data_IF_916903555451
#
_entry.id   IF_916903555451
#
_cell.length_a   1.000
_cell.length_b   1.000
_cell.length_c   1.000
_cell.angle_alpha   90.00
_cell.angle_beta   90.00
_cell.angle_gamma   90.00
#
_symmetry.space_group_name_H-M   'P 1'
#
loop_
_entity.id
_entity.type
_entity.pdbx_description
1 polymer ?
#
# COMPACT_ATOMS: atom_id res chain seq x y z
N UNK A 1 -9.33 -18.34 -21.08
CA UNK A 1 -7.91 -17.03 -21.24
C UNK A 1 -8.66 -17.31 -19.14
N UNK A 2 -7.71 -16.63 -18.81
CA UNK A 2 -7.82 -16.55 -17.34
C UNK A 2 -8.41 -14.82 -16.96
N UNK A 3 -9.20 -14.64 -16.44
CA UNK A 3 -9.55 -13.13 -16.31
C UNK A 3 -8.31 -12.37 -15.45
N UNK A 4 -7.76 -11.38 -15.84
CA UNK A 4 -6.84 -10.97 -14.98
C UNK A 4 -7.35 -9.66 -14.41
N UNK A 5 -6.98 -8.77 -13.12
CA UNK A 5 -7.21 -7.84 -12.61
C UNK A 5 -5.39 -7.09 -12.73
N UNK A 6 -5.75 -5.71 -12.85
CA UNK A 6 -4.38 -4.86 -12.70
C UNK A 6 -4.74 -4.58 -11.19
N UNK A 7 -3.27 -4.89 -10.91
CA UNK A 7 -2.78 -4.08 -9.59
C UNK A 7 -1.94 -2.79 -9.71
N UNK A 8 -2.21 -1.62 -8.92
CA UNK A 8 -1.37 -0.62 -8.50
C UNK A 8 -0.72 -0.50 -7.83
N UNK A 9 0.80 -0.66 -7.91
CA UNK A 9 1.79 -0.46 -7.15
C UNK A 9 2.82 0.63 -6.45
N UNK A 10 2.75 1.04 -5.67
CA UNK A 10 2.86 2.57 -5.30
C UNK A 10 3.92 2.82 -3.97
N UNK A 11 4.57 1.32 -3.46
CA UNK A 11 5.31 1.60 -2.47
C UNK A 11 5.89 -0.13 -2.98
N UNK A 12 6.02 -1.06 -1.89
CA UNK A 12 7.42 -1.82 -2.00
C UNK A 12 6.79 -2.49 -3.90
N UNK A 13 6.03 -2.39 -3.99
CA UNK A 13 5.52 -3.10 -5.36
C UNK A 13 5.35 -2.10 -6.62
N UNK A 14 6.59 -0.64 -6.32
CA UNK A 14 6.65 0.13 -7.69
C UNK A 14 7.93 -0.75 -8.58
N UNK A 15 8.66 -2.06 -7.48
CA UNK A 15 9.60 -2.91 -8.60
C UNK A 15 9.09 -3.84 -8.91
N UNK A 16 9.45 -4.39 -9.95
CA UNK A 16 9.13 -6.04 -10.65
C UNK A 16 9.99 -6.73 -9.89
N UNK A 17 10.78 -6.83 -9.39
CA UNK A 17 11.38 -7.64 -8.46
C UNK A 17 10.24 -7.94 -7.30
N UNK A 18 10.41 -6.81 -6.51
CA UNK A 18 9.38 -6.53 -5.25
C UNK A 18 8.23 -7.62 -5.54
N UNK A 19 7.14 -6.86 -6.71
CA UNK A 19 6.08 -7.41 -7.30
C UNK A 19 6.47 -9.27 -7.57
N UNK A 20 7.13 -9.45 -8.33
CA UNK A 20 7.32 -11.26 -8.36
C UNK A 20 7.71 -11.80 -7.50
N UNK A 21 8.64 -10.97 -6.59
CA UNK A 21 8.55 -12.00 -4.78
C UNK A 21 7.46 -12.37 -4.11
N UNK A 22 6.29 -10.86 -4.26
CA UNK A 22 4.88 -11.37 -4.01
C UNK A 22 4.55 -12.18 -4.50
N UNK A 23 4.01 -11.91 -5.86
CA UNK A 23 2.90 -12.90 -6.44
C UNK A 23 3.33 -13.89 -7.77
N UNK A 24 5.12 -14.18 -7.58
CA UNK A 24 5.53 -15.23 -8.15
C UNK A 24 5.52 -15.12 -9.86
N UNK A 25 5.19 -16.00 -10.50
CA UNK A 25 4.97 -15.93 -11.75
C UNK A 25 3.95 -15.82 -12.44
N UNK A 26 2.98 -15.14 -11.46
CA UNK A 26 1.63 -14.54 -12.18
C UNK A 26 1.36 -13.10 -12.44
N UNK A 27 2.83 -12.53 -11.67
CA UNK A 27 2.98 -10.70 -12.51
C UNK A 27 2.84 -11.10 -14.20
N UNK A 28 1.84 -10.30 -14.67
CA UNK A 28 1.79 -10.28 -16.47
C UNK A 28 2.10 -8.70 -16.71
N UNK A 29 2.73 -8.16 -17.66
CA UNK A 29 2.32 -7.04 -17.96
C UNK A 29 2.77 -5.53 -17.26
N UNK A 30 3.18 -5.95 -16.34
CA UNK A 30 4.64 -4.47 -15.69
C UNK A 30 4.33 -3.49 -16.45
N UNK A 31 4.39 -2.62 -15.97
CA UNK A 31 4.27 -0.86 -16.72
C UNK A 31 4.04 -0.35 -15.67
N UNK A 32 5.17 0.98 -16.00
CA UNK A 32 4.93 2.06 -15.38
C UNK A 32 3.58 3.14 -15.53
N UNK A 33 3.10 3.86 -14.88
CA UNK A 33 1.77 4.77 -15.03
C UNK A 33 1.98 5.99 -13.96
N UNK A 34 0.65 6.05 -14.33
CA UNK A 34 0.74 8.01 -13.43
C UNK A 34 -0.63 8.05 -12.98
N UNK A 35 -0.64 8.46 -11.28
CA UNK A 35 -2.20 8.23 -11.03
C UNK A 35 -1.83 10.09 -10.34
N UNK A 36 -2.95 10.79 -10.61
CA UNK A 36 -4.04 11.91 -10.89
C UNK A 36 -4.67 11.80 -9.33
N UNK A 37 -4.64 13.12 -8.87
CA UNK A 37 -5.47 13.45 -7.78
C UNK A 37 -5.74 12.56 -6.09
N UNK A 38 -4.57 12.15 -6.04
CA UNK A 38 -4.11 11.47 -4.51
C UNK A 38 -2.67 11.77 -4.73
N UNK A 39 -2.47 11.56 -3.39
CA UNK A 39 -1.01 11.44 -2.69
C UNK A 39 -0.62 10.02 -1.94
N UNK A 40 1.02 10.23 -1.99
CA UNK A 40 1.49 9.03 -1.00
C UNK A 40 1.75 9.66 0.44
N UNK A 41 1.14 9.18 1.33
CA UNK A 41 1.35 9.87 2.95
C UNK A 41 1.55 8.24 3.98
N UNK A 42 2.39 8.34 4.21
CA UNK A 42 3.05 7.45 5.41
C UNK A 42 2.22 8.22 6.76
N UNK A 43 0.92 7.39 7.23
CA UNK A 43 0.24 7.61 8.27
C UNK A 43 -0.96 6.42 8.90
N UNK A 44 -0.44 5.47 8.64
CA UNK A 44 -1.09 4.40 9.64
C UNK A 44 0.13 3.20 9.91
N UNK A 45 -0.11 2.41 10.99
CA UNK A 45 0.69 1.44 11.63
C UNK A 45 0.04 0.32 10.45
N UNK A 46 0.75 -0.83 9.98
CA UNK A 46 0.60 -2.07 9.35
C UNK A 46 1.08 -3.05 10.66
N UNK A 47 -0.38 -3.79 10.71
CA UNK A 47 0.22 -4.81 12.15
C UNK A 47 1.37 -6.06 12.00
N UNK A 48 1.24 -6.00 10.56
CA UNK A 48 2.74 -7.01 10.43
C UNK A 48 3.99 -6.12 10.68
N UNK A 49 3.89 -4.93 11.01
CA UNK A 49 5.25 -4.66 12.52
C UNK A 49 5.65 -4.85 13.15
N UNK A 50 4.57 -5.34 14.00
CA UNK A 50 4.30 -5.38 15.33
C UNK A 50 4.67 -6.76 15.28
N UNK A 51 4.08 -7.50 14.61
CA UNK A 51 3.78 -9.16 14.72
C UNK A 51 5.25 -9.91 14.17
N UNK A 52 5.87 -9.20 13.39
CA UNK A 52 7.67 -9.19 13.31
C UNK A 52 8.54 -8.81 13.87
N UNK A 53 8.19 -7.96 14.88
CA UNK A 53 9.20 -7.05 16.10
C UNK A 53 9.95 -6.28 15.28
N UNK A 54 9.30 -5.44 14.15
CA UNK A 54 9.56 -4.56 13.07
C UNK A 54 9.46 -2.97 13.66
N UNK A 55 8.38 -2.87 14.57
CA UNK A 55 7.93 -1.58 15.24
C UNK A 55 8.89 -0.92 16.39
N UNK A 56 9.22 0.16 15.91
CA UNK A 56 10.13 0.47 17.15
C UNK A 56 9.19 1.85 17.87
N UNK A 57 8.16 1.38 18.93
CA UNK A 57 7.81 2.82 20.07
C UNK A 57 8.66 3.40 20.84
N UNK A 58 9.97 3.38 20.61
CA UNK A 58 10.46 4.71 21.24
C UNK A 58 10.79 5.82 20.16
N UNK A 59 11.21 4.99 18.98
CA UNK A 59 11.75 6.33 18.06
C UNK A 59 10.09 6.83 16.82
N UNK A 60 8.91 5.90 18.01
CA UNK A 60 7.51 6.23 16.49
C UNK A 60 7.99 5.43 15.34
N UNK A 61 8.88 4.55 14.79
CA UNK A 61 9.05 4.56 13.58
C UNK A 61 8.56 3.07 13.11
N UNK A 62 6.82 3.48 12.94
CA UNK A 62 6.15 2.07 12.47
C UNK A 62 5.11 2.67 11.36
N UNK A 63 5.10 3.65 10.70
CA UNK A 63 4.45 4.22 10.05
C UNK A 63 4.65 3.88 8.86
N UNK A 64 3.53 2.76 7.55
CA UNK A 64 3.28 2.26 6.50
C UNK A 64 2.40 3.02 5.60
N UNK A 65 3.06 3.36 4.08
CA UNK A 65 2.75 3.71 3.34
C UNK A 65 1.35 3.76 2.64
N UNK A 66 0.69 4.59 2.68
CA UNK A 66 -0.37 4.26 1.70
C UNK A 66 -0.88 6.26 0.64
N UNK A 67 -1.96 6.03 0.03
CA UNK A 67 -2.79 6.89 -0.85
C UNK A 67 -3.77 7.47 0.19
N UNK A 68 -4.00 8.83 -0.32
CA UNK A 68 -5.13 9.18 0.13
C UNK A 68 -5.37 10.66 -0.89
N UNK A 69 -6.53 10.70 -1.23
CA UNK A 69 -7.11 12.13 -2.56
C UNK A 69 -6.43 13.34 -1.68
N UNK A 70 -5.93 13.57 -3.04
CA UNK A 70 -5.66 14.89 -2.91
C UNK A 70 -5.46 15.97 -4.32
N UNK A 71 -6.13 16.34 -4.58
CA UNK A 71 -6.82 17.18 -5.89
C UNK A 71 -5.78 18.26 -6.06
N UNK A 72 -4.77 17.89 -7.61
CA UNK A 72 -4.16 18.77 -7.99
C UNK A 72 -2.70 17.65 -7.86
N UNK A 73 -2.73 16.99 -7.20
CA UNK A 73 -1.48 16.02 -6.80
C UNK A 73 -1.19 14.95 -7.94
N UNK A 74 -0.06 14.08 -8.07
CA UNK A 74 0.19 13.31 -8.72
C UNK A 74 1.38 12.50 -8.46
N UNK A 75 1.50 11.12 -8.88
CA UNK A 75 2.69 10.41 -8.46
C UNK A 75 3.03 8.85 -9.32
N UNK A 76 3.82 8.54 -9.64
CA UNK A 76 4.88 7.58 -10.12
C UNK A 76 3.92 6.15 -9.81
N UNK A 77 3.25 5.58 -10.42
CA UNK A 77 3.38 3.88 -9.95
C UNK A 77 3.49 2.76 -10.85
N UNK A 78 3.52 1.62 -10.37
CA UNK A 78 3.33 0.46 -11.37
C UNK A 78 2.38 -0.26 -11.48
N UNK A 79 2.09 -0.60 -12.80
CA UNK A 79 0.43 -1.46 -12.81
C UNK A 79 0.90 -3.05 -13.45
N UNK A 80 0.65 -3.88 -13.41
CA UNK A 80 0.54 -5.20 -13.45
C UNK A 80 -0.14 -6.11 -13.04
N UNK A 81 -0.64 -7.06 -14.18
CA UNK A 81 -1.50 -7.89 -14.05
C UNK A 81 -1.82 -9.31 -13.47
N UNK A 82 -2.71 -9.57 -12.23
CA UNK A 82 -2.84 -11.27 -11.80
C UNK A 82 -3.69 -11.95 -12.11
N UNK A 83 -3.94 -13.29 -12.44
CA UNK A 83 -4.92 -13.59 -12.39
C UNK A 83 -6.06 -13.56 -11.55
N UNK A 84 -7.21 -13.01 -11.63
CA UNK A 84 -8.18 -13.00 -10.44
C UNK A 84 -8.18 -13.94 -9.49
N UNK A 85 -7.88 -15.29 -9.59
CA UNK A 85 -7.93 -16.33 -8.53
C UNK A 85 -6.73 -16.55 -7.17
N UNK A 86 -5.73 -14.80 -7.80
CA UNK A 86 -5.10 -14.26 -6.94
C UNK A 86 -5.46 -12.96 -6.17
N UNK A 87 -6.70 -13.20 -6.36
CA UNK A 87 -7.14 -11.35 -5.74
C UNK A 87 -7.56 -11.63 -3.99
N UNK A 88 -7.77 -12.90 -3.36
CA UNK A 88 -7.77 -13.60 -2.61
C UNK A 88 -7.00 -13.14 -1.23
N UNK A 89 -5.92 -13.95 -1.91
CA UNK A 89 -4.46 -13.71 -1.32
C UNK A 89 -4.28 -12.52 -0.97
N UNK A 90 -4.36 -11.25 -1.82
CA UNK A 90 -4.48 -10.20 -2.12
C UNK A 90 -5.08 -8.92 -1.20
N UNK A 91 -6.77 -9.39 -0.95
CA UNK A 91 -7.00 -8.90 -0.05
C UNK A 91 -6.88 -9.00 1.30
N UNK A 92 -6.33 -10.32 1.65
CA UNK A 92 -6.10 -10.74 3.02
C UNK A 92 -4.63 -10.43 3.48
N UNK A 93 -3.57 -9.99 1.94
CA UNK A 93 -2.54 -9.28 2.37
C UNK A 93 -2.73 -8.09 2.43
N UNK A 94 -3.35 -7.26 1.89
CA UNK A 94 -3.68 -5.88 2.24
C UNK A 94 -4.80 -5.24 2.82
N UNK A 95 -5.21 -6.33 3.92
CA UNK A 95 -6.41 -6.19 4.73
C UNK A 95 -6.82 -5.09 5.50
N UNK A 96 -5.68 -4.04 5.85
CA UNK A 96 -5.91 -2.61 6.62
C UNK A 96 -6.23 -1.21 5.78
N UNK A 97 -6.22 -1.88 4.49
CA UNK A 97 -6.11 -0.77 3.17
C UNK A 97 -8.09 -0.99 2.56
N UNK A 98 -8.34 0.18 1.88
CA UNK A 98 -9.29 0.42 1.49
C UNK A 98 -8.85 -0.15 -0.05
N UNK A 99 -9.50 -1.09 -0.82
CA UNK A 99 -9.18 -1.45 -2.10
C UNK A 99 -9.82 -0.71 -2.76
N UNK A 100 -9.53 0.25 -3.58
CA UNK A 100 -10.05 1.40 -4.87
C UNK A 100 -10.22 0.79 -6.30
N UNK A 101 -11.29 1.20 -7.08
CA UNK A 101 -10.36 1.13 -8.54
C UNK A 101 -10.44 2.11 -9.45
N UNK A 102 -9.18 2.65 -9.41
CA UNK A 102 -8.26 4.08 -9.78
C UNK A 102 -7.91 3.79 -11.13
N UNK A 103 -8.10 4.94 -11.78
CA UNK A 103 -7.73 5.43 -12.69
C UNK A 103 -6.32 5.81 -12.77
N UNK A 104 -5.45 5.44 -13.99
CA UNK A 104 -4.11 5.53 -14.24
C UNK A 104 -3.78 5.97 -15.82
N UNK A 105 -2.56 6.69 -15.58
CA UNK A 105 -2.32 7.20 -17.54
C UNK A 105 -0.80 5.95 -17.50
N UNK A 106 -1.05 5.39 -18.76
CA UNK A 106 0.47 4.39 -18.73
C UNK A 106 1.47 5.72 -19.54
N UNK A 107 2.60 5.50 -18.85
CA UNK A 107 3.89 6.29 -18.83
C UNK A 107 4.57 6.36 -20.63
N UNK A 108 3.60 5.24 -21.53
CA UNK A 108 3.94 5.70 -23.22
C UNK A 108 3.13 6.24 -24.08
N UNK A 109 2.13 7.07 -23.21
CA UNK A 109 1.51 7.93 -24.01
C UNK A 109 -0.01 7.73 -24.09
N UNK A 110 -0.73 7.81 -22.72
CA UNK A 110 -2.22 8.08 -22.52
C UNK A 110 -3.30 7.37 -22.56
N UNK A 111 -3.15 6.35 -23.05
CA UNK A 111 -4.27 5.21 -22.63
C UNK A 111 -4.22 5.12 -21.05
N UNK A 112 -5.68 5.62 -20.60
CA UNK A 112 -6.30 5.79 -19.19
C UNK A 112 -6.68 4.25 -19.22
N UNK A 113 -6.18 3.58 -18.03
CA UNK A 113 -6.63 1.83 -17.94
C UNK A 113 -7.11 2.68 -16.40
N UNK A 114 -8.05 1.15 -15.77
CA UNK A 114 -7.97 1.33 -14.38
C UNK A 114 -7.53 -0.20 -13.49
N UNK A 115 -6.94 0.54 -12.20
CA UNK A 115 -6.25 -0.65 -11.30
C UNK A 115 -6.93 -0.83 -10.24
N UNK A 116 -6.61 -1.89 -9.45
CA UNK A 116 -6.77 -1.84 -7.99
C UNK A 116 -5.76 -1.17 -6.99
N UNK A 117 -6.20 0.13 -6.25
CA UNK A 117 -5.15 0.41 -5.47
C UNK A 117 -4.94 0.36 -4.09
N UNK A 118 -4.42 0.50 -3.41
CA UNK A 118 -4.34 0.56 -1.72
C UNK A 118 -5.02 2.08 -1.52
N UNK A 119 -5.82 2.17 -0.63
CA UNK A 119 -6.14 3.71 -0.29
C UNK A 119 -6.02 3.72 1.52
N UNK A 120 -5.73 4.42 2.04
CA UNK A 120 -6.30 5.24 3.04
C UNK A 120 -7.59 4.81 3.55
N UNK A 121 -7.99 4.06 4.84
CA UNK A 121 -9.64 3.73 5.23
C UNK A 121 -9.76 4.20 6.68
N UNK A 122 -10.40 3.92 7.18
CA UNK A 122 -11.02 4.70 8.58
C UNK A 122 -10.90 3.23 9.08
N UNK A 123 -10.83 3.73 10.73
CA UNK A 123 -11.06 2.30 11.68
C UNK A 123 -12.37 1.69 11.29
N UNK A 124 -13.58 2.75 11.56
CA UNK A 124 -14.92 2.47 11.99
C UNK A 124 -15.66 1.27 10.72
N UNK A 125 -14.87 1.67 9.35
CA UNK A 125 -15.09 0.57 8.07
C UNK A 125 -14.39 -0.23 8.45
N UNK A 126 -12.74 -0.08 8.70
CA UNK A 126 -12.44 -1.44 9.00
C UNK A 126 -13.02 -2.84 10.00
N UNK A 127 -13.24 -1.91 11.24
CA UNK A 127 -13.84 -2.47 12.16
C UNK A 127 -15.52 -3.21 11.53
N UNK A 128 -15.99 -2.34 10.67
CA UNK A 128 -17.47 -2.89 10.38
C UNK A 128 -17.27 -4.14 9.31
N UNK A 129 -16.08 -3.97 8.68
CA UNK A 129 -15.71 -5.31 7.82
C UNK A 129 -14.97 -5.99 7.80
N UNK A 130 -13.79 -6.46 8.98
CA UNK A 130 -13.24 -7.07 9.45
C UNK A 130 -13.44 -7.59 11.29
N UNK A 131 -14.52 -7.28 11.74
CA UNK A 131 -15.00 -7.03 12.92
C UNK A 131 -13.80 -6.80 14.05
N UNK A 132 -14.75 -6.37 14.96
CA UNK A 132 -13.60 -6.21 16.62
C UNK A 132 -12.76 -6.86 16.69
N UNK A 133 -12.92 -8.21 16.69
CA UNK A 133 -12.02 -9.31 17.48
C UNK A 133 -10.93 -9.35 16.36
N UNK A 134 -11.04 -8.81 15.01
CA UNK A 134 -9.78 -8.90 14.15
C UNK A 134 -8.99 -7.87 14.73
N UNK A 135 -9.60 -6.17 14.49
CA UNK A 135 -8.78 -5.30 14.98
C UNK A 135 -8.18 -5.32 16.34
N UNK A 136 -8.85 -6.16 17.41
CA UNK A 136 -8.14 -6.31 18.59
C UNK A 136 -7.11 -7.41 18.69
N UNK A 137 -7.10 -8.00 17.69
CA UNK A 137 -6.30 -9.31 18.02
C UNK A 137 -4.93 -8.78 17.04
N UNK A 138 -5.52 -7.73 16.10
CA UNK A 138 -4.29 -7.84 15.06
C UNK A 138 -3.45 -6.41 15.19
N UNK A 139 -3.85 -5.02 16.36
CA UNK A 139 -3.71 -4.00 16.56
C UNK A 139 -3.95 -4.23 18.32
N UNK A 140 -5.25 -3.78 18.74
CA UNK A 140 -4.76 -3.53 20.28
C UNK A 140 -4.50 -4.48 21.47
N UNK A 141 -3.77 -5.82 20.65
CA UNK A 141 -3.10 -6.70 21.28
C UNK A 141 -1.21 -6.21 21.57
N UNK A 142 -1.02 -5.17 20.06
CA UNK A 142 0.30 -4.64 20.68
C UNK A 142 -0.24 -3.22 20.97
N UNK A 143 -0.89 -2.73 21.56
CA UNK A 143 -0.99 -1.18 21.89
C UNK A 143 -1.45 -0.33 21.32
N UNK A 144 -1.53 -0.39 19.75
CA UNK A 144 -2.71 0.31 19.03
C UNK A 144 -4.06 0.74 19.42
N UNK A 145 -4.48 1.41 19.72
CA UNK A 145 -6.35 2.06 19.92
C UNK A 145 -6.70 2.18 18.44
N UNK A 146 -5.94 2.67 17.06
CA UNK A 146 -6.22 2.91 16.25
C UNK A 146 -5.61 2.85 15.15
N UNK A 147 -5.93 2.25 13.97
CA UNK A 147 -4.84 2.39 12.24
C UNK A 147 -5.14 3.58 11.76
N UNK A 148 -6.29 4.40 11.20
CA UNK A 148 -6.03 5.94 10.64
C UNK A 148 -5.91 6.95 11.62
N UNK A 149 -5.90 6.94 12.89
CA UNK A 149 -6.24 8.22 13.44
C UNK A 149 -4.94 8.69 13.54
N UNK A 150 -4.07 8.94 13.32
CA UNK A 150 -2.56 8.92 12.60
C UNK A 150 -2.57 10.23 12.12
N UNK A 151 -2.32 11.35 12.30
CA UNK A 151 -2.19 12.67 11.51
C UNK A 151 -1.03 13.21 11.57
N UNK A 152 -0.83 14.35 10.55
CA UNK A 152 0.98 14.74 10.58
C UNK A 152 1.34 15.34 11.75
N UNK A 153 0.57 15.49 13.11
CA UNK A 153 1.13 16.19 14.18
C UNK A 153 1.18 14.80 15.59
N UNK A 154 0.81 13.53 15.34
CA UNK A 154 1.14 12.20 15.60
C UNK A 154 2.31 11.60 16.05
N UNK A 155 3.48 12.59 15.63
CA UNK A 155 4.99 12.19 15.50
C UNK A 155 5.37 10.74 14.93
N UNK A 156 4.70 9.99 14.70
CA UNK A 156 5.06 8.29 13.83
C UNK A 156 5.63 8.80 12.76
N UNK A 157 6.76 7.90 12.44
CA UNK A 157 8.06 8.37 11.39
C UNK A 157 7.08 7.22 10.36
N UNK A 158 8.04 7.19 9.19
CA UNK A 158 8.20 6.00 8.56
C UNK A 158 9.04 4.58 8.93
N UNK A 159 8.48 3.18 8.85
CA UNK A 159 9.29 2.15 9.25
C UNK A 159 10.56 2.17 8.55
N UNK A 160 11.58 2.06 9.15
CA UNK A 160 12.95 2.55 8.28
C UNK A 160 13.04 1.20 7.34
N UNK A 161 12.29 -0.25 7.77
CA UNK A 161 12.12 -1.23 6.44
C UNK A 161 11.40 -0.94 5.39
N UNK A 162 10.56 0.07 5.63
CA UNK A 162 10.08 0.40 4.33
C UNK A 162 10.56 1.69 3.62
N UNK A 163 11.67 2.41 3.97
CA UNK A 163 11.95 3.64 2.90
C UNK A 163 12.92 2.94 1.90
N UNK A 164 12.38 3.39 0.47
CA UNK A 164 13.12 2.92 -0.43
C UNK A 164 14.69 3.08 -0.47
N UNK A 165 15.97 2.50 -0.44
CA UNK A 165 16.69 2.64 -0.61
C UNK A 165 17.28 3.86 -1.33
N UNK A 166 17.89 4.55 -0.62
CA UNK A 166 18.38 5.91 -1.11
C UNK A 166 18.94 5.44 -1.95
N UNK A 167 18.68 5.41 -3.60
CA UNK A 167 20.21 5.33 -4.24
C UNK A 167 21.34 6.15 -3.41
N UNK A 168 22.17 6.23 -3.18
CA UNK A 168 23.27 7.11 -2.56
C UNK A 168 23.86 7.20 -4.51
N UNK A 169 23.26 8.05 -5.22
CA UNK A 169 23.97 8.28 -6.45
C UNK A 169 25.31 9.27 -5.85
N UNK A 170 26.16 8.53 -5.45
CA UNK A 170 28.13 9.05 -5.89
C UNK A 170 28.00 9.19 -7.40
N UNK A 171 27.46 10.29 -8.04
CA UNK A 171 28.16 10.29 -9.03
C UNK A 171 29.55 10.62 -8.89
N UNK A 172 30.08 10.72 -10.23
CA UNK A 172 31.72 9.97 -10.25
C UNK A 172 32.82 11.14 -9.76
#
# INVERSE_FOLDING_TARGET
MADLATIIGYGSLLSETSARSTFGHHVKNFRFGRVHNYRRVFAHPASIFFQRGIANYDTQEFASLSAEPSIGSSFTVSAFEIPTSQLPDFYDREEEFSIESISFHDTKGGAVSTGLMCCRWSDAAYIATRGQDTFDRRYKAYGLDTIWGYNASSGILPCRVRLPSAHTTTLP
#
